data_IF_546339021654
#
_entry.id   IF_546339021654
#
_cell.length_a   1.000
_cell.length_b   1.000
_cell.length_c   1.000
_cell.angle_alpha   90.00
_cell.angle_beta   90.00
_cell.angle_gamma   90.00
#
_symmetry.space_group_name_H-M   'P 1'
#
loop_
_entity.id
_entity.type
_entity.pdbx_description
1 polymer ?
#
# COMPACT_ATOMS: atom_id res chain seq x y z
N UNK A 1 29.01 -8.37 11.44
CA UNK A 1 29.80 -9.37 12.16
C UNK A 1 29.41 -10.19 13.63
N UNK A 2 29.65 -11.09 14.27
CA UNK A 2 28.56 -11.21 15.49
C UNK A 2 29.47 -9.94 16.42
N UNK A 3 28.49 -9.59 17.13
CA UNK A 3 28.76 -8.18 18.09
C UNK A 3 28.80 -6.91 16.74
N UNK A 4 28.22 -6.87 16.38
CA UNK A 4 27.79 -5.73 15.93
C UNK A 4 26.47 -4.77 16.43
N UNK A 5 26.40 -3.74 16.39
CA UNK A 5 25.19 -2.42 16.74
C UNK A 5 24.36 -2.91 16.87
N UNK A 6 22.90 -3.80 17.15
CA UNK A 6 22.06 -3.76 17.17
C UNK A 6 21.02 -2.73 17.76
N UNK A 7 20.38 -1.64 17.29
CA UNK A 7 19.60 -0.71 18.00
C UNK A 7 18.28 -1.02 17.56
N UNK A 8 17.10 -0.78 18.78
CA UNK A 8 15.88 -1.28 18.84
C UNK A 8 15.27 -0.12 18.74
N UNK A 9 14.39 0.02 17.72
CA UNK A 9 13.47 0.87 17.40
C UNK A 9 12.06 1.41 18.53
N UNK A 10 11.82 0.10 19.21
CA UNK A 10 10.44 0.04 19.82
C UNK A 10 9.24 0.33 19.87
N UNK A 11 9.35 0.16 18.14
CA UNK A 11 8.02 0.27 17.78
C UNK A 11 7.59 -0.53 16.54
N UNK A 12 6.44 -0.79 15.89
CA UNK A 12 6.22 -2.13 14.67
C UNK A 12 6.68 -1.71 13.60
N UNK A 13 7.13 -2.41 12.40
CA UNK A 13 7.29 -2.00 11.62
C UNK A 13 5.53 -1.18 10.56
N UNK A 14 6.24 0.36 9.90
CA UNK A 14 4.78 1.17 10.27
C UNK A 14 5.27 1.98 8.98
N UNK A 15 4.24 2.64 8.45
CA UNK A 15 3.86 2.92 6.51
C UNK A 15 4.09 4.54 6.85
N UNK A 16 4.65 5.28 6.13
CA UNK A 16 4.41 6.93 6.22
C UNK A 16 3.23 6.78 4.93
N UNK A 17 2.08 7.26 5.70
CA UNK A 17 0.82 7.56 5.36
C UNK A 17 0.36 9.00 4.77
N UNK A 18 0.38 9.35 4.13
CA UNK A 18 0.02 11.05 3.42
C UNK A 18 -0.16 10.92 2.08
N UNK A 19 -0.08 12.36 1.80
CA UNK A 19 0.16 12.92 0.60
C UNK A 19 2.07 12.33 -0.23
N UNK A 20 1.54 11.80 -1.22
CA UNK A 20 2.07 11.39 -2.16
C UNK A 20 2.97 9.66 -2.63
N UNK A 21 2.08 8.81 -2.41
CA UNK A 21 2.33 7.89 -2.57
C UNK A 21 2.19 7.19 -3.87
N UNK A 22 2.41 7.96 -4.85
CA UNK A 22 1.71 7.76 -6.49
C UNK A 22 2.56 8.39 -7.43
N UNK A 23 2.28 7.56 -7.95
CA UNK A 23 3.38 8.25 -9.52
C UNK A 23 4.66 7.14 -8.86
N UNK A 24 4.69 6.61 -7.98
CA UNK A 24 5.86 6.43 -7.35
C UNK A 24 6.18 4.59 -6.99
N UNK A 25 7.23 4.59 -6.61
CA UNK A 25 7.62 3.02 -6.81
C UNK A 25 8.30 2.80 -5.18
N UNK A 26 8.25 1.92 -4.90
CA UNK A 26 8.65 1.72 -3.46
C UNK A 26 9.39 0.36 -3.62
N UNK A 27 10.66 0.16 -2.47
CA UNK A 27 10.83 -1.18 -2.32
C UNK A 27 9.78 -1.91 -0.95
N UNK A 28 9.82 -3.41 -0.86
CA UNK A 28 8.62 -3.85 -0.07
C UNK A 28 8.48 -3.59 1.64
N UNK A 29 9.88 -2.38 2.22
CA UNK A 29 9.90 -1.53 3.15
C UNK A 29 9.61 -0.40 2.97
N UNK A 30 8.97 0.34 1.67
CA UNK A 30 8.49 1.47 1.69
C UNK A 30 9.65 2.44 1.03
N UNK A 31 10.68 2.08 0.96
CA UNK A 31 11.38 3.13 0.30
C UNK A 31 11.49 3.56 -1.26
N UNK A 32 11.29 4.67 -1.31
CA UNK A 32 11.29 5.42 -2.81
C UNK A 32 12.47 4.97 -3.44
N UNK A 33 12.37 4.54 -4.47
CA UNK A 33 13.19 3.83 -5.70
C UNK A 33 13.49 4.96 -6.15
N UNK A 34 12.90 5.62 -6.73
CA UNK A 34 13.23 6.72 -7.38
C UNK A 34 14.71 7.63 -6.77
N UNK A 35 14.48 7.61 -5.15
CA UNK A 35 15.46 8.46 -4.28
C UNK A 35 16.74 7.69 -4.32
N UNK A 36 16.66 6.45 -4.31
CA UNK A 36 17.66 5.18 -3.77
C UNK A 36 18.80 5.27 -5.47
N UNK A 37 18.01 5.32 -6.64
CA UNK A 37 18.30 6.18 -7.94
C UNK A 37 18.92 7.31 -7.93
N UNK A 38 18.16 8.43 -7.53
CA UNK A 38 18.45 9.74 -8.09
C UNK A 38 19.27 10.00 -6.06
N UNK A 39 20.31 9.36 -5.86
CA UNK A 39 21.16 10.13 -4.64
C UNK A 39 22.05 11.08 -5.00
N UNK A 40 21.50 11.85 -6.10
CA UNK A 40 21.91 13.24 -6.84
C UNK A 40 21.08 14.24 -6.63
N UNK A 41 19.71 13.97 -5.87
CA UNK A 41 18.79 15.04 -5.33
C UNK A 41 17.67 15.39 -6.47
N UNK A 42 16.95 15.89 -5.94
CA UNK A 42 15.65 16.33 -5.92
C UNK A 42 14.40 16.36 -5.48
N UNK A 43 14.02 17.17 -4.83
CA UNK A 43 12.66 16.88 -4.09
C UNK A 43 11.23 17.83 -5.14
N UNK A 44 10.06 16.95 -4.49
CA UNK A 44 8.81 17.82 -4.93
C UNK A 44 8.27 17.93 -3.76
N UNK A 45 7.21 19.25 -4.05
CA UNK A 45 6.47 19.89 -3.38
C UNK A 45 4.64 20.17 -3.98
N UNK A 46 3.69 19.65 -2.89
CA UNK A 46 2.35 20.05 -3.87
C UNK A 46 1.61 20.90 -2.96
N UNK A 47 0.36 21.70 -3.47
CA UNK A 47 -0.13 22.47 -2.69
C UNK A 47 -1.01 22.61 -1.68
N UNK A 48 -1.40 23.34 -0.57
CA UNK A 48 -2.25 22.02 0.40
C UNK A 48 -3.18 23.44 0.48
N UNK A 49 -4.86 22.68 0.30
CA UNK A 49 -5.77 24.15 0.87
C UNK A 49 -6.35 23.14 2.25
N UNK A 50 -6.05 24.11 3.35
CA UNK A 50 -7.06 23.65 4.20
C UNK A 50 -8.43 23.42 4.02
N UNK A 51 -9.36 22.54 4.70
CA UNK A 51 -10.98 22.37 4.45
C UNK A 51 -11.31 23.24 6.10
N UNK A 52 -12.57 24.03 5.41
CA UNK A 52 -13.35 24.63 6.84
C UNK A 52 -13.24 24.03 8.13
N UNK A 53 -12.39 23.75 9.14
CA UNK A 53 -12.78 23.53 10.07
C UNK A 53 -12.90 24.84 10.88
N UNK A 54 -13.47 24.85 12.09
CA UNK A 54 -13.18 25.98 12.92
C UNK A 54 -12.12 25.77 14.44
N UNK A 55 -11.76 26.46 14.76
CA UNK A 55 -10.68 26.67 15.83
C UNK A 55 -11.59 26.35 17.20
N UNK A 56 -11.52 25.19 17.89
CA UNK A 56 -12.18 24.86 18.71
C UNK A 56 -12.88 23.62 18.28
N UNK A 57 -13.62 22.81 17.17
CA UNK A 57 -14.28 22.36 16.88
C UNK A 57 -13.62 20.85 17.89
N UNK A 58 -14.17 20.11 17.94
CA UNK A 58 -14.74 18.37 18.81
C UNK A 58 -14.25 17.82 17.15
N UNK A 59 -12.69 17.02 17.25
CA UNK A 59 -12.73 16.31 16.09
C UNK A 59 -12.06 14.96 16.62
N UNK A 60 -12.67 13.64 15.75
CA UNK A 60 -11.78 12.15 16.10
C UNK A 60 -11.30 11.75 15.15
N UNK A 61 -10.72 10.27 15.31
CA UNK A 61 -10.05 9.57 14.36
C UNK A 61 -10.72 9.62 12.77
N UNK A 62 -10.02 9.72 11.82
CA UNK A 62 -10.30 9.64 10.58
C UNK A 62 -10.94 10.64 9.88
N UNK A 63 -11.05 11.86 10.75
CA UNK A 63 -11.93 13.42 10.68
C UNK A 63 -11.05 14.00 9.04
N UNK A 64 -11.37 14.02 8.10
CA UNK A 64 -10.87 14.68 6.82
C UNK A 64 -10.65 16.43 7.08
N UNK A 65 -9.43 16.83 7.40
CA UNK A 65 -8.95 18.44 7.63
C UNK A 65 -8.41 19.14 6.75
N UNK A 66 -7.78 18.48 5.66
CA UNK A 66 -7.37 19.46 4.73
C UNK A 66 -7.17 18.69 3.13
N UNK A 67 -6.49 19.42 2.54
CA UNK A 67 -7.21 18.78 1.20
C UNK A 67 -6.19 19.22 0.21
N UNK A 68 -5.19 17.99 -0.45
CA UNK A 68 -4.18 18.58 -0.97
C UNK A 68 -4.01 18.53 -3.02
N UNK A 69 -4.00 19.03 -3.53
CA UNK A 69 -3.47 19.15 -4.65
C UNK A 69 -2.60 18.27 -5.12
N UNK A 70 -2.34 17.01 -5.25
CA UNK A 70 -1.25 16.05 -5.48
C UNK A 70 -1.34 15.37 -7.17
N UNK A 71 -2.72 15.76 -7.81
CA UNK A 71 -2.61 16.00 -9.27
C UNK A 71 -3.45 16.92 -9.90
N UNK A 72 -3.63 16.85 -10.93
CA UNK A 72 -4.12 17.80 -11.67
C UNK A 72 -5.91 17.67 -11.77
N UNK A 73 -6.08 16.64 -10.72
CA UNK A 73 -7.29 16.18 -11.02
C UNK A 73 -7.82 15.42 -9.86
N UNK A 74 -7.13 15.67 -8.76
CA UNK A 74 -6.81 14.33 -7.80
C UNK A 74 -6.69 15.26 -6.43
N UNK A 75 -7.75 15.37 -5.33
CA UNK A 75 -7.68 15.67 -3.73
C UNK A 75 -6.77 14.67 -2.59
N UNK A 76 -5.65 14.13 -2.74
CA UNK A 76 -5.27 14.03 -1.67
C UNK A 76 -6.38 14.38 -0.18
N UNK A 77 -7.20 13.61 0.69
CA UNK A 77 -7.51 14.22 2.05
C UNK A 77 -6.95 13.78 3.39
N UNK A 78 -6.24 14.99 3.45
CA UNK A 78 -5.63 14.86 4.92
C UNK A 78 -6.54 14.14 5.99
N UNK A 79 -6.37 13.03 6.92
CA UNK A 79 -7.68 12.74 7.83
C UNK A 79 -6.48 12.67 8.78
N UNK A 80 -7.41 13.18 10.21
CA UNK A 80 -6.56 12.60 11.50
C UNK A 80 -6.24 11.08 11.78
N UNK A 81 -5.02 10.84 12.41
CA UNK A 81 -4.89 9.41 12.85
C UNK A 81 -5.87 8.74 13.88
N UNK A 82 -6.50 7.71 13.78
CA UNK A 82 -7.95 6.83 14.13
C UNK A 82 -7.74 7.02 15.83
N UNK A 83 -6.72 6.99 16.52
CA UNK A 83 -6.68 6.87 17.84
C UNK A 83 -6.64 8.40 18.37
N UNK A 84 -6.53 9.07 17.73
CA UNK A 84 -6.27 11.08 17.65
C UNK A 84 -8.19 11.53 18.10
N UNK A 85 -8.26 12.08 19.23
CA UNK A 85 -9.22 12.50 19.91
C UNK A 85 -9.18 13.56 20.66
N UNK A 86 -10.02 14.83 19.89
CA UNK A 86 -9.65 16.45 20.99
C UNK A 86 -10.75 17.43 20.49
N UNK A 87 -9.85 18.77 20.77
CA UNK A 87 -10.56 19.68 20.08
C UNK A 87 -9.19 20.85 19.48
N UNK A 88 -9.43 21.22 18.52
CA UNK A 88 -8.16 22.02 17.44
C UNK A 88 -7.67 23.29 18.12
N UNK A 89 -6.82 23.26 18.48
CA UNK A 89 -6.42 24.55 19.39
C UNK A 89 -5.75 25.52 18.63
N UNK A 90 -5.51 25.09 17.05
CA UNK A 90 -4.56 25.70 16.09
C UNK A 90 -4.87 24.89 14.78
N UNK A 91 -4.95 25.79 13.69
CA UNK A 91 -5.11 25.52 12.21
C UNK A 91 -3.99 26.34 11.60
N UNK A 92 -3.18 25.97 10.51
CA UNK A 92 -2.55 26.34 9.71
C UNK A 92 -3.19 26.93 8.57
N UNK A 93 -2.49 28.18 8.47
CA UNK A 93 -3.44 28.99 7.05
C UNK A 93 -3.54 28.03 5.66
N UNK A 94 -3.87 27.80 4.98
CA UNK A 94 -3.70 27.95 3.76
C UNK A 94 -2.53 28.06 3.03
N UNK A 95 -1.39 27.46 2.40
CA UNK A 95 -0.22 27.32 1.71
C UNK A 95 0.67 26.53 1.25
N UNK A 96 2.01 26.72 1.15
CA UNK A 96 2.49 25.36 0.91
C UNK A 96 3.75 25.09 1.84
N UNK A 97 3.01 23.84 2.00
CA UNK A 97 4.09 22.80 3.40
C UNK A 97 4.93 22.26 2.82
N UNK A 98 5.75 21.66 3.28
CA UNK A 98 7.23 20.55 3.27
C UNK A 98 6.22 19.34 4.09
N UNK A 99 5.43 18.54 3.37
CA UNK A 99 5.51 17.78 3.25
C UNK A 99 6.32 17.20 2.16
N UNK A 100 6.88 15.22 2.71
CA UNK A 100 7.96 14.84 2.09
C UNK A 100 7.78 14.17 1.17
N UNK A 101 7.89 14.42 -0.17
CA UNK A 101 7.71 13.75 -1.75
C UNK A 101 5.97 14.29 -1.51
N UNK A 102 5.58 14.46 -2.67
CA UNK A 102 3.85 14.76 -3.24
C UNK A 102 3.16 14.49 -4.64
N UNK A 103 2.56 13.61 -4.48
CA UNK A 103 1.11 13.59 -5.92
C UNK A 103 -0.05 12.21 -5.74
N UNK A 104 -0.71 12.50 -6.26
CA UNK A 104 -1.84 11.09 -6.17
C UNK A 104 -2.73 10.57 -7.22
N UNK A 105 -3.82 9.96 -7.44
CA UNK A 105 -4.62 9.15 -6.90
C UNK A 105 -5.20 7.31 -7.48
N UNK A 106 -5.59 6.73 -6.89
CA UNK A 106 -5.01 5.34 -6.81
C UNK A 106 -5.71 4.00 -7.53
N UNK A 107 -4.71 3.15 -8.61
CA UNK A 107 -4.50 1.98 -8.25
C UNK A 107 -3.45 1.45 -7.87
N UNK A 108 -3.52 0.36 -6.94
CA UNK A 108 -2.20 0.42 -6.11
C UNK A 108 -2.06 -1.50 -7.00
N UNK A 109 -0.35 -1.44 -7.45
CA UNK A 109 -0.38 -2.47 -7.98
C UNK A 109 1.22 -2.97 -7.29
N UNK A 110 1.58 -4.71 -7.37
CA UNK A 110 2.16 -5.48 -7.09
C UNK A 110 3.05 -5.95 -7.63
N UNK A 111 4.16 -6.21 -8.05
CA UNK A 111 5.02 -7.47 -8.25
C UNK A 111 5.53 -7.93 -6.73
N UNK A 112 4.99 -8.84 -6.52
CA UNK A 112 5.83 -9.73 -5.16
C UNK A 112 6.38 -11.07 -5.79
N UNK A 113 7.66 -10.73 -5.60
CA UNK A 113 8.77 -12.11 -6.42
C UNK A 113 8.43 -12.27 -7.83
N UNK A 114 7.90 -11.19 -8.72
CA UNK A 114 8.10 -10.77 -9.85
C UNK A 114 9.51 -10.68 -10.57
N UNK A 115 9.99 -11.12 -11.72
CA UNK A 115 11.30 -10.83 -12.73
C UNK A 115 11.39 -9.58 -12.23
N UNK A 116 12.50 -8.44 -12.19
CA UNK A 116 12.95 -7.24 -12.60
C UNK A 116 12.45 -6.71 -13.92
N UNK A 117 12.40 -7.68 -14.95
CA UNK A 117 11.96 -7.29 -16.22
C UNK A 117 10.26 -7.32 -16.32
N UNK A 118 9.44 -8.24 -15.77
CA UNK A 118 8.24 -7.71 -15.69
C UNK A 118 8.10 -6.14 -14.99
N UNK A 119 8.84 -6.06 -13.69
CA UNK A 119 8.90 -4.76 -13.37
C UNK A 119 8.93 -3.34 -14.08
N UNK A 120 9.90 -4.05 -14.55
CA UNK A 120 10.38 -2.51 -15.52
C UNK A 120 9.62 -2.57 -17.47
N UNK A 121 9.13 -3.43 -17.30
CA UNK A 121 7.99 -3.50 -18.91
C UNK A 121 6.86 -2.67 -18.25
N UNK A 122 6.15 -2.38 -17.05
CA UNK A 122 5.12 -1.88 -16.23
C UNK A 122 5.61 -0.62 -15.93
N UNK A 123 6.77 -0.04 -15.64
CA UNK A 123 7.36 1.03 -15.70
C UNK A 123 7.57 1.91 -17.08
N UNK A 124 7.66 1.03 -18.45
CA UNK A 124 7.60 1.62 -19.51
C UNK A 124 6.37 1.69 -19.95
N UNK A 125 5.62 0.71 -19.82
CA UNK A 125 3.95 1.29 -20.62
C UNK A 125 2.94 1.63 -19.96
N UNK A 126 3.05 2.09 -18.18
CA UNK A 126 2.27 2.62 -18.04
C UNK A 126 1.98 3.94 -17.90
N UNK A 127 3.40 5.02 -18.23
CA UNK A 127 3.60 6.55 -18.77
C UNK A 127 2.79 6.18 -20.10
N UNK A 128 2.93 5.28 -21.32
CA UNK A 128 2.59 5.46 -22.46
C UNK A 128 0.88 5.74 -22.26
N UNK A 129 0.82 4.59 -21.66
CA UNK A 129 -0.94 4.85 -21.55
C UNK A 129 -1.59 5.80 -20.57
N UNK A 130 -2.50 6.67 -21.28
CA UNK A 130 -3.49 7.42 -21.04
C UNK A 130 -4.56 7.06 -20.86
N UNK A 131 -5.68 7.76 -20.01
CA UNK A 131 -7.03 7.12 -19.72
C UNK A 131 -7.81 8.97 -20.04
N UNK A 132 -8.88 8.68 -21.10
CA UNK A 132 -9.90 10.15 -20.76
C UNK A 132 -10.60 9.94 -19.61
N UNK A 133 -10.65 11.48 -18.94
CA UNK A 133 -11.36 11.23 -17.45
C UNK A 133 -12.77 11.87 -18.15
N UNK A 134 -13.56 12.11 -17.07
CA UNK A 134 -14.88 13.02 -17.14
C UNK A 134 -14.82 14.09 -17.60
N UNK A 135 -14.10 15.05 -17.56
CA UNK A 135 -13.45 16.43 -17.65
C UNK A 135 -13.15 16.56 -19.34
N UNK A 136 -13.08 15.80 -19.83
CA UNK A 136 -12.16 15.16 -21.54
C UNK A 136 -10.27 15.98 -21.45
N UNK A 137 -10.15 15.17 -20.48
CA UNK A 137 -8.76 15.14 -20.04
C UNK A 137 -8.04 14.31 -20.38
N UNK A 138 -6.76 13.88 -20.99
CA UNK A 138 -5.97 13.22 -20.87
C UNK A 138 -4.82 12.89 -19.47
N UNK A 139 -5.03 11.74 -18.65
CA UNK A 139 -3.60 12.30 -17.83
C UNK A 139 -3.37 10.34 -17.57
N UNK A 140 -1.85 10.52 -17.54
CA UNK A 140 -1.12 8.89 -17.88
C UNK A 140 -1.93 8.16 -16.41
N UNK A 141 -1.94 6.61 -16.53
CA UNK A 141 -2.09 5.66 -15.53
C UNK A 141 -1.33 5.66 -14.71
N UNK A 142 0.16 5.79 -14.84
CA UNK A 142 1.20 6.19 -14.49
C UNK A 142 0.79 7.39 -13.14
N UNK A 143 0.45 8.27 -12.97
CA UNK A 143 -0.48 9.31 -11.86
C UNK A 143 -0.93 8.67 -10.99
N UNK A 144 -1.45 7.44 -11.92
CA UNK A 144 -3.04 7.08 -10.83
C UNK A 144 -2.28 5.71 -10.47
N UNK A 145 -0.83 5.25 -10.57
CA UNK A 145 -0.42 3.95 -9.94
C UNK A 145 0.71 4.07 -8.80
N UNK A 146 0.11 3.75 -7.27
CA UNK A 146 1.24 3.04 -6.53
C UNK A 146 1.48 1.89 -6.53
N UNK A 147 3.63 1.79 -7.15
CA UNK A 147 3.73 0.34 -7.89
C UNK A 147 4.51 0.49 -5.89
N UNK A 148 4.17 -1.33 -5.43
CA UNK A 148 5.63 -1.39 -4.21
C UNK A 148 6.00 -2.89 -5.06
N UNK A 149 7.35 -3.01 -5.80
CA UNK A 149 8.02 -3.85 -5.77
C UNK A 149 9.20 -4.82 -5.29
N UNK A 150 8.85 -6.10 -4.71
CA UNK A 150 9.82 -6.69 -4.25
C UNK A 150 9.91 -8.16 -5.11
N UNK A 151 11.27 -7.87 -5.72
CA UNK A 151 11.89 -8.48 -6.91
C UNK A 151 12.11 -10.22 -6.30
N UNK A 152 12.33 -10.96 -7.06
CA UNK A 152 12.61 -11.93 -6.42
C UNK A 152 14.10 -12.45 -6.12
N UNK A 153 14.71 -11.74 -6.31
CA UNK A 153 16.58 -11.35 -5.77
C UNK A 153 16.69 -10.25 -4.31
N UNK A 154 15.32 -9.72 -4.16
CA UNK A 154 14.98 -9.18 -2.42
C UNK A 154 14.88 -10.12 -1.59
N UNK A 155 15.37 -9.54 0.03
CA UNK A 155 15.35 -10.40 0.82
C UNK A 155 13.68 -11.35 0.86
N UNK A 156 13.61 -12.47 2.02
CA UNK A 156 12.19 -13.14 2.05
C UNK A 156 11.60 -12.07 2.90
N UNK A 157 12.19 -11.72 3.73
CA UNK A 157 10.94 -11.10 4.40
C UNK A 157 10.44 -9.92 4.17
N UNK A 158 10.76 -9.46 3.09
CA UNK A 158 10.50 -8.08 2.36
C UNK A 158 8.99 -8.50 1.41
N UNK A 159 9.33 -9.85 1.06
CA UNK A 159 7.68 -10.53 0.36
C UNK A 159 6.56 -10.30 1.21
N UNK A 160 6.92 -10.56 2.46
CA UNK A 160 6.07 -10.63 3.78
C UNK A 160 5.48 -9.11 4.10
N UNK A 161 6.58 -8.45 3.99
CA UNK A 161 6.75 -7.09 4.53
C UNK A 161 5.71 -6.30 2.50
N UNK A 162 5.99 -6.20 1.80
CA UNK A 162 6.02 -5.52 1.07
C UNK A 162 3.72 -5.83 1.12
N UNK A 163 3.42 -6.80 1.24
CA UNK A 163 2.44 -7.41 0.62
C UNK A 163 1.33 -6.53 2.25
N UNK A 164 1.81 -6.43 3.28
CA UNK A 164 1.44 -5.79 4.18
C UNK A 164 1.27 -4.25 4.00
N UNK A 165 2.33 -3.66 3.72
CA UNK A 165 2.79 -2.03 3.08
C UNK A 165 1.69 -1.98 2.65
N UNK A 166 1.75 -2.41 1.26
CA UNK A 166 0.47 -2.38 0.19
C UNK A 166 -0.86 -2.22 0.75
N UNK A 167 -1.36 -3.43 1.30
CA UNK A 167 -2.62 -3.40 1.69
C UNK A 167 -3.06 -2.44 3.31
N UNK A 168 -2.16 -1.90 3.47
CA UNK A 168 -2.17 -0.69 4.83
C UNK A 168 -2.29 0.89 3.65
N UNK A 169 -1.53 0.75 2.69
CA UNK A 169 -1.55 1.73 1.11
C UNK A 169 -3.14 1.69 0.80
N UNK A 170 -3.74 1.10 0.87
CA UNK A 170 -4.86 0.52 0.13
C UNK A 170 -6.28 0.86 0.99
N UNK A 171 -5.89 0.52 2.21
CA UNK A 171 -7.02 0.87 3.07
C UNK A 171 -7.09 2.31 3.43
N UNK A 172 -5.44 2.99 3.85
CA UNK A 172 -5.49 4.62 3.85
C UNK A 172 -6.46 5.05 2.48
N UNK A 173 -6.37 5.13 1.30
CA UNK A 173 -7.06 5.71 -0.02
C UNK A 173 -9.03 5.11 0.25
N UNK A 174 -8.70 3.75 0.90
CA UNK A 174 -10.38 3.51 1.13
C UNK A 174 -10.95 4.23 1.91
N UNK A 175 -10.29 4.91 3.18
CA UNK A 175 -10.56 5.65 4.32
C UNK A 175 -10.87 7.15 3.94
N UNK A 176 -10.22 7.64 2.87
CA UNK A 176 -10.63 8.67 2.18
C UNK A 176 -11.85 9.07 0.97
N UNK A 177 -12.65 7.65 1.35
CA UNK A 177 -13.91 7.11 0.16
C UNK A 177 -13.44 7.27 -1.10
N UNK A 178 -12.29 6.40 -1.47
CA UNK A 178 -12.10 6.06 -2.50
C UNK A 178 -12.30 4.69 -2.64
N UNK A 179 -12.49 4.02 -4.45
CA UNK A 179 -12.78 2.56 -4.84
C UNK A 179 -11.19 2.21 -5.25
N UNK A 180 -10.53 1.34 -4.51
CA UNK A 180 -9.35 0.97 -4.75
C UNK A 180 -9.15 -0.62 -5.49
N UNK A 181 -8.74 -0.85 -6.24
CA UNK A 181 -8.32 -2.43 -6.78
C UNK A 181 -6.72 -2.02 -6.33
N UNK A 182 -6.30 -3.64 -6.01
CA UNK A 182 -5.39 -4.22 -5.19
C UNK A 182 -4.77 -5.36 -5.79
N UNK A 183 -4.10 -5.62 -6.94
CA UNK A 183 -3.43 -6.64 -7.97
C UNK A 183 -2.04 -7.43 -6.86
N UNK A 184 -2.54 -8.52 -6.28
CA UNK A 184 -1.26 -8.98 -5.23
C UNK A 184 -0.68 -10.34 -6.19
N UNK A 185 0.16 -9.86 -7.03
CA UNK A 185 1.01 -10.24 -8.23
C UNK A 185 2.53 -10.56 -7.79
N UNK A 186 2.71 -12.86 -6.96
CA UNK A 186 2.07 -13.52 -6.84
C UNK A 186 2.12 -14.02 -5.29
N UNK A 187 0.74 -14.35 -4.87
CA UNK A 187 0.49 -15.47 -3.25
C UNK A 187 1.24 -16.35 -2.89
N UNK A 188 1.50 -16.68 -3.82
CA UNK A 188 2.42 -18.20 -3.73
C UNK A 188 3.94 -17.67 -3.85
N UNK A 189 4.09 -16.44 -3.43
CA UNK A 189 5.65 -16.07 -3.58
C UNK A 189 5.79 -15.85 -1.98
N UNK A 190 5.08 -15.24 -1.53
CA UNK A 190 4.95 -14.86 0.03
C UNK A 190 4.74 -16.30 0.70
N UNK A 191 3.89 -16.84 0.55
CA UNK A 191 3.59 -18.18 0.85
C UNK A 191 5.07 -19.07 0.90
N UNK A 192 5.48 -19.35 0.10
CA UNK A 192 7.22 -19.80 -0.39
C UNK A 192 8.14 -18.64 0.73
N UNK A 193 7.86 -17.50 0.72
CA UNK A 193 8.30 -16.66 1.65
C UNK A 193 8.52 -17.01 3.29
N UNK A 194 7.04 -16.93 3.75
CA UNK A 194 6.81 -18.07 4.96
C UNK A 194 7.26 -18.97 5.65
N UNK A 195 7.20 -20.18 3.80
CA UNK A 195 7.81 -21.53 4.44
C UNK A 195 9.00 -21.57 4.61
N UNK A 196 10.20 -20.52 3.85
CA UNK A 196 11.39 -20.15 4.27
C UNK A 196 11.84 -19.53 5.36
N UNK A 197 11.03 -18.96 6.29
CA UNK A 197 11.04 -18.22 7.54
C UNK A 197 10.49 -19.09 8.66
N UNK A 198 9.83 -19.65 8.45
CA UNK A 198 9.09 -20.94 9.00
C UNK A 198 10.68 -21.78 9.55
N UNK A 199 11.18 -22.66 8.41
CA UNK A 199 12.27 -23.68 8.09
C UNK A 199 13.19 -23.27 8.66
N UNK A 200 13.87 -21.36 8.26
CA UNK A 200 14.73 -21.00 9.16
C UNK A 200 14.38 -21.03 11.26
N UNK A 201 13.11 -21.13 11.42
CA UNK A 201 13.03 -20.53 12.81
C UNK A 201 12.78 -22.40 13.25
N UNK A 202 13.16 -22.96 12.38
CA UNK A 202 12.83 -24.67 13.13
C UNK A 202 11.63 -24.87 13.63
N UNK A 203 10.43 -24.48 13.20
CA UNK A 203 8.73 -24.55 13.29
C UNK A 203 8.57 -25.72 12.81
N UNK A 204 7.58 -26.28 13.78
CA UNK A 204 7.26 -27.70 12.72
C UNK A 204 6.12 -27.63 11.24
N UNK A 205 6.46 -27.98 10.52
CA UNK A 205 5.93 -27.88 9.14
C UNK A 205 4.82 -28.99 9.39
N UNK A 206 3.54 -28.21 8.62
CA UNK A 206 2.07 -28.76 8.21
C UNK A 206 2.47 -29.36 6.72
N UNK A 207 1.23 -29.32 5.73
CA UNK A 207 1.48 -29.36 4.40
C UNK A 207 2.58 -29.09 3.56
N UNK A 208 3.09 -29.78 2.70
CA UNK A 208 4.33 -29.04 1.76
C UNK A 208 5.12 -28.15 2.15
N UNK A 209 5.14 -28.44 3.84
CA UNK A 209 6.29 -27.66 4.12
C UNK A 209 6.29 -26.53 4.50
N UNK A 210 4.78 -26.04 4.61
CA UNK A 210 4.30 -24.77 4.89
C UNK A 210 4.41 -24.74 6.40
N UNK A 211 3.72 -23.35 7.05
CA UNK A 211 3.75 -23.02 8.28
C UNK A 211 2.14 -23.62 8.33
N UNK A 212 1.85 -23.79 10.00
CA UNK A 212 0.62 -24.25 9.95
C UNK A 212 -0.66 -23.07 10.21
N UNK A 213 0.29 -21.70 10.39
CA UNK A 213 -0.58 -20.56 10.70
C UNK A 213 -0.72 -19.94 8.96
N UNK A 214 -0.81 -20.55 7.55
CA UNK A 214 -0.59 -19.92 6.65
C UNK A 214 -1.97 -19.95 5.93
N UNK A 215 -2.89 -20.64 6.27
CA UNK A 215 -4.31 -20.26 6.21
C UNK A 215 -5.14 -19.31 7.12
N UNK A 216 -4.31 -18.98 8.05
CA UNK A 216 -4.69 -18.04 8.96
C UNK A 216 -4.43 -17.00 8.44
N UNK A 217 -3.12 -16.38 7.86
CA UNK A 217 -2.43 -15.14 7.37
C UNK A 217 -3.39 -15.20 6.40
N UNK A 218 -3.50 -16.05 5.22
CA UNK A 218 -4.39 -16.15 3.97
C UNK A 218 -5.77 -14.98 4.34
N UNK A 219 -6.31 -15.89 5.30
CA UNK A 219 -7.44 -14.98 5.77
C UNK A 219 -7.60 -13.64 6.09
N UNK A 220 -6.86 -13.32 7.26
CA UNK A 220 -6.13 -12.42 8.21
C UNK A 220 -5.55 -11.14 7.06
N UNK A 221 -5.56 -11.45 5.50
CA UNK A 221 -5.03 -10.85 4.32
C UNK A 221 -6.41 -10.29 3.49
N UNK A 222 -7.13 -11.45 2.94
CA UNK A 222 -8.63 -11.07 2.58
C UNK A 222 -9.65 -10.62 3.27
N UNK A 223 -9.60 -10.92 4.17
CA UNK A 223 -10.77 -9.78 5.27
C UNK A 223 -10.59 -8.53 5.49
N UNK A 224 -9.70 -8.15 4.94
CA UNK A 224 -9.34 -6.85 4.70
C UNK A 224 -9.54 -6.03 3.22
N UNK A 225 -10.35 -6.91 2.21
CA UNK A 225 -10.82 -6.23 0.91
C UNK A 225 -12.51 -5.98 1.47
N UNK A 226 -13.38 -5.74 0.91
CA UNK A 226 -14.38 -5.44 1.01
C UNK A 226 -14.77 -3.97 0.99
N UNK A 227 -16.34 -3.53 1.14
CA UNK A 227 -16.81 -2.35 0.86
C UNK A 227 -17.08 -1.94 2.45
N UNK A 228 -16.58 -0.36 2.79
CA UNK A 228 -16.91 -0.25 4.41
C UNK A 228 -17.31 1.14 4.34
N UNK A 229 -17.90 1.46 5.39
CA UNK A 229 -18.55 3.09 5.59
C UNK A 229 -16.99 3.19 6.58
N UNK A 230 -16.37 4.73 6.36
CA UNK A 230 -14.89 5.12 6.77
C UNK A 230 -15.28 5.88 8.30
N UNK A 231 -14.19 6.01 9.05
CA UNK A 231 -14.21 6.40 10.67
C UNK A 231 -13.98 8.22 10.00
N UNK A 232 -14.74 9.05 11.04
CA UNK A 232 -14.83 9.91 10.28
C UNK A 232 -16.22 10.94 10.24
N UNK A 233 -16.21 11.76 10.14
CA UNK A 233 -17.00 12.81 9.09
C UNK A 233 -16.40 13.82 7.90
N UNK A 234 -17.13 13.47 6.63
CA UNK A 234 -18.58 13.24 6.37
C UNK A 234 -18.70 11.93 6.48
N UNK A 235 -19.56 10.97 5.97
CA UNK A 235 -20.04 9.54 5.68
C UNK A 235 -19.54 9.32 4.20
N UNK A 236 -18.23 8.64 4.61
CA UNK A 236 -17.48 8.07 3.04
C UNK A 236 -17.34 7.06 3.07
N UNK A 237 -17.58 6.32 2.05
CA UNK A 237 -17.82 4.95 1.70
C UNK A 237 -16.52 4.52 0.75
N UNK A 238 -15.89 4.10 1.26
CA UNK A 238 -14.38 3.18 0.26
C UNK A 238 -14.89 1.75 0.14
N UNK A 239 -14.03 1.25 -1.21
CA UNK A 239 -13.87 -0.29 -0.55
C UNK A 239 -12.21 -0.37 -1.36
N UNK A 240 -12.08 -1.79 -0.97
CA UNK A 240 -10.50 -2.56 -1.56
C UNK A 240 -11.04 -3.80 -2.49
N UNK A 241 -10.65 -3.82 -3.87
CA UNK A 241 -10.96 -4.97 -3.86
C UNK A 241 -9.91 -5.84 -4.15
N UNK A 242 -9.55 -6.82 -3.48
CA UNK A 242 -7.97 -7.65 -4.05
C UNK A 242 -7.86 -8.45 -4.53
N UNK A 243 -7.45 -8.58 -6.30
CA UNK A 243 -7.22 -9.99 -6.93
C UNK A 243 -5.62 -10.35 -6.53
N UNK A 244 -5.66 -11.51 -6.63
CA UNK A 244 -4.68 -12.01 -5.42
C UNK A 244 -4.21 -12.99 -6.85
N UNK A 245 -3.01 -13.03 -7.48
CA UNK A 245 -2.50 -14.13 -8.24
C UNK A 245 -2.18 -15.29 -7.16
N UNK A 246 -2.29 -16.81 -8.38
CA UNK A 246 -2.06 -17.74 -7.36
C UNK A 246 -1.18 -18.74 -8.73
N UNK A 247 0.11 -19.24 -8.52
CA UNK A 247 0.67 -20.35 -9.16
C UNK A 247 1.12 -21.49 -8.00
N UNK A 248 -0.31 -22.27 -8.66
CA UNK A 248 0.43 -23.63 -7.81
C UNK A 248 1.81 -24.65 -8.82
N UNK A 249 2.27 -25.45 -7.62
CA UNK A 249 3.72 -25.92 -8.52
C UNK A 249 2.77 -26.84 -9.50
N UNK A 250 3.24 -26.98 -10.72
CA UNK A 250 3.08 -27.38 -12.14
C UNK A 250 1.39 -27.55 -12.31
N UNK A 251 0.63 -26.91 -11.56
CA UNK A 251 -0.46 -26.47 -12.13
C UNK A 251 -1.70 -26.81 -10.94
N UNK A 252 -0.80 -28.13 -9.97
CA UNK A 252 -1.73 -28.85 -9.48
C UNK A 252 -2.84 -27.89 -8.23
N UNK A 253 -4.15 -27.93 -8.48
CA UNK A 253 -5.04 -27.42 -7.12
C UNK A 253 -4.93 -27.79 -5.81
N UNK A 254 -4.51 -29.17 -5.13
CA UNK A 254 -3.90 -29.32 -4.20
C UNK A 254 -2.98 -29.09 -3.59
N UNK A 255 -2.30 -28.19 -4.26
CA UNK A 255 -1.17 -27.27 -3.22
C UNK A 255 -2.11 -26.42 -2.06
N UNK A 256 -1.73 -26.56 -1.06
CA UNK A 256 -2.35 -25.61 0.03
C UNK A 256 -2.21 -24.33 0.13
N UNK A 257 -1.46 -23.36 -0.98
CA UNK A 257 -1.53 -22.06 -1.14
C UNK A 257 -3.22 -22.21 -1.91
N UNK A 258 -2.98 -22.74 -2.67
CA UNK A 258 -4.52 -23.16 -3.94
C UNK A 258 -5.45 -23.38 -3.08
N UNK A 259 -5.44 -24.39 -2.33
CA UNK A 259 -6.53 -24.70 -1.57
C UNK A 259 -6.50 -24.01 -0.53
N UNK A 260 -6.49 -23.38 0.22
CA UNK A 260 -6.44 -22.01 1.11
C UNK A 260 -7.23 -21.11 0.82
N UNK A 261 -6.48 -20.38 -0.91
CA UNK A 261 -7.08 -19.54 -1.25
C UNK A 261 -8.68 -19.61 -1.67
N UNK A 262 -8.76 -20.73 -2.45
CA UNK A 262 -10.49 -21.30 -3.10
C UNK A 262 -10.94 -21.12 -1.97
N UNK A 263 -10.95 -21.32 -0.13
CA UNK A 263 -11.76 -21.93 0.59
C UNK A 263 -12.02 -20.15 0.77
N UNK A 264 -11.20 -19.27 0.49
CA UNK A 264 -10.89 -17.42 1.35
C UNK A 264 -12.13 -16.91 0.85
N UNK A 265 -11.56 -16.88 -0.89
CA UNK A 265 -11.97 -15.62 -1.46
C UNK A 265 -13.28 -15.88 -2.57
N UNK A 266 -13.73 -15.28 -2.62
CA UNK A 266 -15.07 -14.64 -3.35
C UNK A 266 -15.12 -13.81 -4.45
N UNK A 267 -15.71 -14.43 -5.51
CA UNK A 267 -15.60 -13.38 -7.09
C UNK A 267 -17.08 -13.10 -7.46
#
# INVERSE_FOLDING_TARGET
>A
MVNDHVLRMHKPLSVELGPGILGNIFDGIQRLLKTIAKRSGGDYIPRISAKKIGEGDLLTGGNLHATVFDNSLMQHLIAFHPDTMGKITYIAPPGQYSLKHSNSDTVVYVGCGERGKEMAEVLMDFPQLTMTLFDGREESVMKHTTLVANTSNMPMAAHEASIYTRITIAEYFRDMGYNVSMMADLTSRWAEALREISGRLAEMPADSGYPAYLAARLASFYERAGKVKCLGGPECIGSVTIVGAVSPPRGDFSDPVTAATLNIVQI
#
